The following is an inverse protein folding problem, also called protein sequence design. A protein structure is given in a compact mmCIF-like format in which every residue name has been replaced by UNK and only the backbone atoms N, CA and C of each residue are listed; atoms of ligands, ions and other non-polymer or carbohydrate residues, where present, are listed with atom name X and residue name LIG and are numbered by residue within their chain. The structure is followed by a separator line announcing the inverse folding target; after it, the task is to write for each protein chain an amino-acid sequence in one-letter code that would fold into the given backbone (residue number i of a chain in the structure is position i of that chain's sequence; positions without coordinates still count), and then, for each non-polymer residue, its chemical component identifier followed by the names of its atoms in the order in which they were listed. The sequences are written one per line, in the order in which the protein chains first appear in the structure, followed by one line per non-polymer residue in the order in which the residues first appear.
data_IF_618868892329
#
_entry.id   IF_618868892329
#
_cell.length_a   1.000
_cell.length_b   1.000
_cell.length_c   1.000
_cell.angle_alpha   90.00
_cell.angle_beta   90.00
_cell.angle_gamma   90.00
#
_symmetry.space_group_name_H-M   'P 1'
#
loop_
_entity.id
_entity.type
_entity.pdbx_description
1 polymer ?
#
# COMPACT_ATOMS: atom_id res chain seq x y z
N UNK A 1 12.53 -21.04 -5.43
CA UNK A 1 12.65 -20.07 -6.64
C UNK A 1 11.67 -18.77 -5.36
N UNK A 2 12.76 -17.39 -5.25
CA UNK A 2 12.24 -16.64 -3.93
C UNK A 2 10.99 -16.35 -4.42
N UNK A 3 9.93 -16.57 -4.03
CA UNK A 3 8.62 -16.26 -4.03
C UNK A 3 8.56 -14.63 -2.93
N UNK A 4 9.52 -14.54 -1.90
CA UNK A 4 9.16 -13.36 -1.51
C UNK A 4 8.98 -12.25 -1.87
N UNK A 5 9.10 -11.70 -3.01
CA UNK A 5 8.50 -10.43 -3.56
C UNK A 5 7.27 -10.81 -3.50
N UNK A 6 6.19 -11.92 -3.80
CA UNK A 6 4.76 -11.86 -4.60
C UNK A 6 3.85 -10.88 -3.87
N UNK A 7 4.22 -11.41 -2.20
CA UNK A 7 3.28 -11.27 -1.23
C UNK A 7 3.69 -9.75 -1.06
N UNK A 8 4.73 -9.22 -0.75
CA UNK A 8 4.84 -7.73 -0.54
C UNK A 8 4.25 -6.97 -2.06
N UNK A 9 4.56 -7.28 -2.92
CA UNK A 9 3.44 -7.03 -4.14
C UNK A 9 2.48 -6.85 -4.17
N UNK A 10 1.30 -7.95 -3.37
CA UNK A 10 0.15 -7.73 -3.14
C UNK A 10 -0.50 -6.65 -2.48
N UNK A 11 0.52 -6.33 -1.10
CA UNK A 11 0.42 -5.45 -0.18
C UNK A 11 0.58 -4.44 -0.60
N UNK A 12 1.60 -4.28 -1.72
CA UNK A 12 1.36 -2.65 -2.03
C UNK A 12 0.43 -2.44 -2.76
N UNK A 13 0.22 -3.44 -3.51
CA UNK A 13 -1.34 -2.93 -4.79
C UNK A 13 -2.93 -2.73 -3.44
N UNK A 14 -3.15 -3.58 -2.38
CA UNK A 14 -4.33 -3.27 -1.19
C UNK A 14 -3.83 -2.15 -0.98
N UNK A 15 -2.16 -1.52 -0.63
CA UNK A 15 -2.38 -0.73 0.18
C UNK A 15 -3.02 0.92 -0.35
N UNK A 16 -2.40 1.03 -2.18
CA UNK A 16 -3.02 1.70 -2.92
C UNK A 16 -4.30 1.76 -3.36
N UNK A 17 -5.41 0.71 -3.58
CA UNK A 17 -6.32 0.35 -3.74
C UNK A 17 -6.97 0.93 -2.08
N UNK A 18 -7.10 0.40 -1.20
CA UNK A 18 -7.38 1.06 0.46
C UNK A 18 -7.01 2.87 0.38
N UNK A 19 -6.31 3.80 -0.41
CA UNK A 19 -5.75 4.55 -0.35
C UNK A 19 -7.12 5.01 -1.43
N UNK A 20 -7.04 4.82 -2.48
CA UNK A 20 -8.09 4.90 -2.95
C UNK A 20 -9.32 4.92 -3.13
N UNK A 21 -9.84 3.81 -1.90
CA UNK A 21 -11.15 3.78 -1.91
C UNK A 21 -11.45 4.65 -0.51
N UNK A 22 -10.40 5.41 0.27
CA UNK A 22 -10.81 6.35 1.26
C UNK A 22 -11.11 7.95 0.90
N UNK A 23 -10.58 7.78 -0.51
CA UNK A 23 -10.72 9.79 -1.19
C UNK A 23 -12.40 9.89 -1.11
N UNK A 24 -13.11 9.29 -1.28
CA UNK A 24 -14.94 9.08 -1.76
C UNK A 24 -15.22 9.58 0.12
N UNK A 25 -14.44 9.10 0.88
CA UNK A 25 -15.14 8.94 2.23
C UNK A 25 -14.38 10.55 3.38
N UNK A 26 -13.82 10.96 2.20
CA UNK A 26 -13.15 12.11 2.75
C UNK A 26 -11.99 12.19 4.07
N UNK A 27 -11.64 11.01 4.24
CA UNK A 27 -10.56 10.06 5.50
C UNK A 27 -9.30 10.85 4.77
N UNK A 28 -8.71 11.44 4.51
CA UNK A 28 -6.85 12.40 3.93
C UNK A 28 -6.44 11.56 4.79
N UNK A 29 -6.13 11.37 6.21
CA UNK A 29 -5.52 10.71 7.44
C UNK A 29 -5.15 9.26 7.39
N UNK A 30 -6.41 8.54 6.61
CA UNK A 30 -6.40 7.11 6.23
C UNK A 30 -5.30 7.13 4.43
N UNK A 31 -5.91 7.67 3.50
CA UNK A 31 -5.50 7.90 2.55
C UNK A 31 -4.06 7.97 2.56
N UNK A 32 -3.64 9.18 3.79
CA UNK A 32 -1.73 9.05 3.57
C UNK A 32 -0.97 8.31 4.37
N UNK A 33 -1.99 7.28 5.17
CA UNK A 33 -1.44 6.42 5.96
C UNK A 33 -1.46 5.28 4.94
N UNK A 34 -2.20 4.82 4.20
CA UNK A 34 -2.22 3.32 2.99
C UNK A 34 -1.37 4.08 2.19
N UNK A 35 -0.91 5.36 1.76
CA UNK A 35 -0.06 5.66 0.97
C UNK A 35 1.39 5.80 1.60
N UNK A 36 1.80 6.01 2.54
CA UNK A 36 3.04 6.03 3.67
C UNK A 36 3.23 4.19 3.67
N UNK A 37 2.42 3.46 3.52
CA UNK A 37 2.30 1.89 4.34
C UNK A 37 2.98 1.01 2.64
N UNK A 38 2.04 1.60 1.71
CA UNK A 38 2.48 0.99 0.32
C UNK A 38 3.97 1.43 -0.09
N UNK A 39 4.40 3.17 0.17
CA UNK A 39 5.74 3.53 0.05
C UNK A 39 6.86 2.59 0.65
N UNK A 40 6.61 2.35 2.38
CA UNK A 40 7.96 1.58 3.40
C UNK A 40 7.63 0.05 2.75
N UNK A 41 6.68 -0.50 2.22
CA UNK A 41 6.66 -1.52 1.69
C UNK A 41 7.35 -1.94 0.53
N UNK A 42 7.19 -0.79 -0.29
CA UNK A 42 8.13 -1.15 -1.74
C UNK A 42 9.60 -0.53 -1.42
N UNK A 43 10.03 0.33 -0.02
CA UNK A 43 11.36 0.62 -0.12
C UNK A 43 12.01 -0.92 0.82
N UNK A 44 11.52 -1.22 1.19
CA UNK A 44 11.88 -3.02 1.90
C UNK A 44 12.07 -4.21 1.27
N UNK A 45 11.62 -3.84 0.40
CA UNK A 45 10.97 -5.00 -0.72
C UNK A 45 12.14 -4.94 -1.95
N UNK A 46 12.51 -3.72 -2.54
CA UNK A 46 13.25 -3.14 -3.78
C UNK A 46 14.31 -2.52 -3.24
#
# INVERSE_FOLDING_TARGET
MKYEKLFPTLLIILDICAAVGYIPVGDWRKVVYWLAAAILTTCVTY
#
